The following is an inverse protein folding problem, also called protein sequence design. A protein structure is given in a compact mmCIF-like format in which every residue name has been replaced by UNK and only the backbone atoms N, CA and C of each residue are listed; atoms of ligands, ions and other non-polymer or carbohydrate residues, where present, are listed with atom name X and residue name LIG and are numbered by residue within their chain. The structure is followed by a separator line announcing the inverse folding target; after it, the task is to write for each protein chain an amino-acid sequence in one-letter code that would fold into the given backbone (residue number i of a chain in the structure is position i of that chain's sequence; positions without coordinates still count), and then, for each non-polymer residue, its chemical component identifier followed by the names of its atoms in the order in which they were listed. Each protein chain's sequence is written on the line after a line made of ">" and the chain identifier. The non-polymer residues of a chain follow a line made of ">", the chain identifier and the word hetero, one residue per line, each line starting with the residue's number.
data_IF_037436161410
#
_entry.id   IF_037436161410
#
_cell.length_a   1.000
_cell.length_b   1.000
_cell.length_c   1.000
_cell.angle_alpha   90.00
_cell.angle_beta   90.00
_cell.angle_gamma   90.00
#
_symmetry.space_group_name_H-M   'P 1'
#
loop_
_entity.id
_entity.type
_entity.pdbx_description
1 polymer ?
#
# COMPACT_ATOMS: atom_id res chain seq x y z
N UNK A 1 -4.91 -7.15 14.30
CA UNK A 1 -4.04 -7.40 13.27
C UNK A 1 -4.17 -7.24 11.80
N UNK A 2 -3.92 -6.18 11.48
CA UNK A 2 -4.05 -6.02 9.53
C UNK A 2 -3.28 -7.22 8.48
N UNK A 3 -3.41 -7.76 7.67
CA UNK A 3 -3.11 -8.99 7.23
C UNK A 3 -3.07 -8.01 5.83
N UNK A 4 -1.73 -8.04 4.70
CA UNK A 4 -1.79 -7.38 3.74
C UNK A 4 -1.39 -8.72 2.80
N UNK A 5 -2.36 -9.28 1.75
CA UNK A 5 -2.40 -10.13 0.68
C UNK A 5 -2.06 -9.41 -0.55
N UNK A 6 -0.78 -9.71 -1.39
CA UNK A 6 -0.64 -9.07 -2.53
C UNK A 6 -0.66 -10.41 -3.80
N UNK A 7 -1.65 -10.16 -4.31
CA UNK A 7 -1.73 -10.94 -5.03
C UNK A 7 -1.15 -10.82 -6.86
N UNK A 8 -0.43 -12.14 -7.18
CA UNK A 8 0.61 -11.34 -8.39
C UNK A 8 0.82 -12.41 -9.59
N UNK A 9 0.27 -12.49 -10.44
CA UNK A 9 0.93 -13.72 -11.63
C UNK A 9 1.24 -15.39 -11.40
N UNK A 10 -0.51 -15.73 -10.53
CA UNK A 10 -0.59 -16.79 -9.46
C UNK A 10 0.37 -17.12 -8.50
N UNK A 11 1.51 -15.83 -8.03
CA UNK A 11 1.48 -16.30 -6.26
C UNK A 11 0.78 -14.91 -5.77
N UNK A 12 1.50 -15.95 -4.25
CA UNK A 12 0.81 -14.74 -2.97
C UNK A 12 1.28 -14.72 -2.40
N UNK A 13 1.75 -13.24 -1.64
CA UNK A 13 2.79 -12.87 -0.75
C UNK A 13 1.79 -12.36 0.53
N UNK A 14 2.06 -12.32 1.55
CA UNK A 14 1.34 -12.29 2.81
C UNK A 14 2.08 -11.78 3.39
N UNK A 15 1.62 -10.61 4.39
CA UNK A 15 2.77 -9.66 5.10
C UNK A 15 1.71 -8.87 6.61
N UNK A 16 1.83 -9.11 7.64
CA UNK A 16 0.80 -8.68 8.64
C UNK A 16 1.86 -7.39 9.29
N UNK A 17 0.59 -6.28 8.81
CA UNK A 17 0.83 -4.96 9.15
C UNK A 17 0.96 -4.88 10.66
N UNK A 18 2.01 -4.21 11.34
CA UNK A 18 2.13 -4.12 13.08
C UNK A 18 2.70 -2.74 13.52
N UNK A 19 3.40 -2.41 12.46
CA UNK A 19 4.20 -1.28 13.09
C UNK A 19 4.37 -0.38 11.30
N UNK A 20 4.63 1.01 11.51
CA UNK A 20 5.53 1.99 10.48
C UNK A 20 6.39 1.16 9.55
N UNK A 21 7.58 0.34 9.95
CA UNK A 21 8.54 -0.56 9.36
C UNK A 21 7.77 -1.67 8.50
N UNK A 22 6.40 -2.52 9.18
CA UNK A 22 6.16 -2.97 8.06
C UNK A 22 4.87 -2.54 6.80
N UNK A 23 4.29 -1.13 6.98
CA UNK A 23 4.45 -0.17 6.20
C UNK A 23 5.50 0.23 4.78
N UNK A 24 7.00 0.26 5.57
CA UNK A 24 8.07 0.26 4.45
C UNK A 24 7.89 -0.67 4.06
N UNK A 25 8.00 -2.19 4.12
CA UNK A 25 8.12 -3.76 4.03
C UNK A 25 7.11 -3.75 2.54
N UNK A 26 6.33 -3.14 2.95
CA UNK A 26 5.29 -2.89 2.30
C UNK A 26 5.19 -2.65 0.73
N UNK A 27 5.74 -1.53 0.76
CA UNK A 27 6.15 -0.42 -0.27
C UNK A 27 7.16 -1.08 -0.83
N UNK A 28 8.37 -1.46 -0.51
CA UNK A 28 9.29 -2.44 -1.41
C UNK A 28 8.45 -3.60 -2.03
N UNK A 29 7.81 -4.42 -1.44
CA UNK A 29 7.49 -6.00 -1.83
C UNK A 29 6.30 -5.06 -2.83
N UNK A 30 5.32 -3.77 -2.35
CA UNK A 30 4.36 -3.75 -3.68
C UNK A 30 5.54 -3.02 -4.99
N UNK A 31 7.01 -2.13 -5.01
CA UNK A 31 7.57 -1.65 -6.15
C UNK A 31 8.27 -2.89 -6.82
N UNK A 32 8.79 -4.39 -6.11
CA UNK A 32 9.23 -5.37 -6.58
C UNK A 32 8.00 -6.24 -7.57
N UNK A 33 6.58 -6.06 -6.96
CA UNK A 33 5.77 -6.87 -8.10
C UNK A 33 5.27 -5.79 -8.97
N UNK A 34 5.24 -4.21 -8.74
CA UNK A 34 5.07 -3.50 -9.90
C UNK A 34 6.51 -3.27 -10.84
N UNK A 35 7.30 -3.55 -10.51
CA UNK A 35 8.87 -3.92 -11.75
C UNK A 35 7.63 -4.56 -12.80
N UNK A 36 7.50 -5.74 -13.18
CA UNK A 36 6.87 -5.84 -14.19
C UNK A 36 5.79 -6.34 -14.22
N UNK A 37 4.77 -5.05 -13.63
CA UNK A 37 3.23 -5.11 -13.67
C UNK A 37 3.01 -3.77 -13.45
N UNK A 38 1.67 -3.06 -14.45
CA UNK A 38 1.48 -2.04 -14.26
C UNK A 38 0.21 -2.30 -12.96
N UNK A 39 -0.07 -2.79 -12.51
CA UNK A 39 -1.34 -3.10 -11.67
C UNK A 39 -0.93 -4.38 -10.61
N UNK A 40 -1.21 -4.45 -9.60
CA UNK A 40 -1.31 -5.45 -8.29
C UNK A 40 -2.53 -5.63 -8.09
N UNK A 41 -3.10 -6.71 -7.02
CA UNK A 41 -3.87 -6.58 -6.35
C UNK A 41 -3.88 -6.84 -4.77
N UNK A 42 -4.35 -6.34 -3.85
CA UNK A 42 -3.88 -6.05 -2.65
C UNK A 42 -5.20 -6.23 -1.56
N UNK A 43 -5.40 -7.44 -1.12
CA UNK A 43 -6.36 -7.77 0.07
C UNK A 43 -5.68 -7.08 1.21
N UNK A 44 -6.54 -6.16 1.97
CA UNK A 44 -6.22 -5.49 3.56
C UNK A 44 -7.73 -5.75 4.36
N UNK A 45 -6.82 -6.57 5.09
CA UNK A 45 -8.26 -7.54 5.92
C UNK A 45 -9.55 -7.96 4.65
N UNK A 46 -10.50 -7.29 4.31
CA UNK A 46 -11.68 -7.75 3.77
C UNK A 46 -11.79 -7.28 2.61
N UNK A 47 -11.32 -6.13 2.02
CA UNK A 47 -11.29 -5.63 1.21
C UNK A 47 -10.09 -5.28 0.30
N UNK A 48 -10.63 -5.68 -0.75
CA UNK A 48 -9.60 -5.67 -2.11
C UNK A 48 -9.16 -4.49 -2.67
N UNK A 49 -7.83 -4.17 -2.20
CA UNK A 49 -7.39 -2.94 -3.34
C UNK A 49 -6.70 -3.08 -4.64
N UNK A 50 -6.98 -1.77 -5.85
CA UNK A 50 -5.79 -1.95 -7.00
C UNK A 50 -4.92 -1.05 -6.84
N UNK A 51 -3.76 -1.51 -6.32
CA UNK A 51 -2.47 -0.95 -6.81
C UNK A 51 -1.99 -0.59 -7.73
N UNK A 52 -1.11 0.21 -7.89
CA UNK A 52 -0.74 1.07 -9.52
C UNK A 52 1.20 1.58 -9.12
N UNK A 53 1.43 1.14 -10.28
CA UNK A 53 2.83 1.77 -10.64
C UNK A 53 2.37 3.16 -11.19
N UNK A 54 2.87 4.03 -10.75
CA UNK A 54 2.67 5.59 -11.29
C UNK A 54 4.66 6.29 -11.31
N UNK A 55 4.26 7.18 -12.20
CA UNK A 55 5.29 8.36 -12.81
C UNK A 55 6.43 8.79 -11.14
N UNK A 56 7.67 8.65 -11.21
CA UNK A 56 8.46 9.75 -10.41
C UNK A 56 7.45 11.14 -10.27
N UNK A 57 7.39 11.65 -9.16
CA UNK A 57 7.26 13.09 -9.04
C UNK A 57 5.15 12.79 -8.79
N UNK A 58 5.01 11.68 -8.71
CA UNK A 58 2.82 11.68 -8.60
C UNK A 58 3.51 11.97 -6.78
N UNK A 59 2.18 12.75 -6.45
CA UNK A 59 2.22 13.01 -4.73
C UNK A 59 0.39 12.35 -4.30
N UNK A 60 0.86 11.99 -3.11
CA UNK A 60 -0.31 11.96 -2.17
C UNK A 60 -1.05 12.65 -2.15
N UNK A 61 -2.46 12.28 -2.59
CA UNK A 61 -3.66 13.29 -2.25
C UNK A 61 -3.81 13.98 -0.89
N UNK A 62 -3.30 12.94 0.32
CA UNK A 62 -3.69 13.28 1.37
C UNK A 62 -2.31 14.30 2.23
N UNK A 63 -1.32 13.54 2.06
CA UNK A 63 -0.21 14.11 2.52
C UNK A 63 0.71 15.13 1.85
N UNK A 64 0.58 14.90 0.35
CA UNK A 64 1.70 15.59 -0.04
C UNK A 64 2.71 15.31 -0.49
N UNK A 65 3.33 14.16 0.42
CA UNK A 65 4.37 13.66 0.20
C UNK A 65 4.88 12.72 -1.50
N UNK A 66 5.61 12.12 -1.49
CA UNK A 66 6.21 11.71 -3.10
C UNK A 66 5.20 9.77 -2.51
N UNK A 67 4.71 9.74 -3.37
CA UNK A 67 4.24 8.49 -3.61
C UNK A 67 5.49 6.90 -3.88
N UNK A 68 6.65 7.56 -3.95
CA UNK A 68 7.61 6.00 -4.10
C UNK A 68 7.41 5.40 -5.17
N UNK A 69 6.37 5.61 -6.35
CA UNK A 69 6.01 4.72 -7.44
C UNK A 69 5.00 4.11 -7.44
N UNK A 70 4.24 4.15 -6.56
CA UNK A 70 3.06 3.26 -5.78
C UNK A 70 1.87 4.24 -5.16
N UNK A 71 0.82 3.85 -6.03
CA UNK A 71 -0.82 4.27 -5.18
C UNK A 71 -1.57 3.63 -4.97
N UNK A 72 -2.36 3.77 -4.45
CA UNK A 72 -3.55 3.01 -3.78
C UNK A 72 -4.54 3.96 -4.80
N UNK A 73 -5.72 3.07 -5.27
CA UNK A 73 -7.10 3.27 -6.23
C UNK A 73 -6.59 3.54 -7.40
N UNK A 74 -7.92 3.57 -8.10
CA UNK A 74 -8.69 3.41 -9.49
C UNK A 74 -9.09 4.84 -10.02
N UNK A 75 -7.79 5.98 -9.84
CA UNK A 75 -8.22 7.77 -10.11
C UNK A 75 -7.90 8.07 -9.19
N UNK A 76 -8.20 9.51 -9.09
CA UNK A 76 -8.03 10.61 -8.02
C UNK A 76 -8.80 10.29 -7.40
N UNK A 77 -8.54 10.37 -5.84
CA UNK A 77 -7.33 10.57 -5.16
C UNK A 77 -6.62 9.44 -5.25
N UNK A 78 -5.16 9.68 -5.42
CA UNK A 78 -4.25 8.77 -5.04
C UNK A 78 -3.66 9.19 -3.36
N UNK A 79 -3.48 7.67 -3.00
CA UNK A 79 -3.23 8.18 -1.95
C UNK A 79 -1.61 6.89 -1.37
N UNK A 80 -0.66 7.38 -1.33
CA UNK A 80 0.61 6.71 -1.35
C UNK A 80 0.27 5.56 0.06
N UNK A 81 1.24 4.54 0.38
CA UNK A 81 1.43 3.31 1.14
C UNK A 81 0.62 3.48 2.38
N UNK A 82 1.81 4.65 2.77
CA UNK A 82 1.73 4.97 4.41
C UNK A 82 -0.54 5.50 4.43
N UNK A 83 -0.50 6.76 4.06
CA UNK A 83 -2.01 7.19 4.14
C UNK A 83 -3.19 5.67 4.08
N UNK A 84 -2.74 4.86 2.97
CA UNK A 84 -3.43 4.16 2.46
C UNK A 84 -3.64 2.88 3.63
N UNK A 85 -2.33 2.42 4.46
CA UNK A 85 -2.55 2.02 5.62
C UNK A 85 -3.18 2.63 6.62
N UNK A 86 -3.07 3.98 6.98
CA UNK A 86 -3.47 4.69 7.65
C UNK A 86 -5.48 5.40 7.64
N UNK A 87 -5.82 5.27 6.70
CA UNK A 87 -7.33 5.01 6.40
C UNK A 87 -7.70 4.02 6.70
N UNK A 88 -7.10 2.44 6.87
CA UNK A 88 -7.71 1.72 7.82
C UNK A 88 -8.10 1.37 9.28
N UNK A 89 -9.41 1.49 9.16
CA UNK A 89 -9.43 1.07 10.80
C UNK A 89 -9.13 1.05 11.75
N UNK A 90 -8.22 -0.44 11.02
CA UNK A 90 -7.67 -1.51 11.79
C UNK A 90 -6.15 -0.96 11.89
N UNK A 91 -5.99 -0.65 11.08
CA UNK A 91 -4.17 0.07 10.87
C UNK A 91 -3.99 1.06 11.86
N UNK A 92 -5.02 2.23 11.72
CA UNK A 92 -4.94 3.44 12.08
C UNK A 92 -4.33 3.10 13.69
N UNK A 93 -5.24 2.06 14.32
CA UNK A 93 -5.41 2.06 16.02
C UNK A 93 -3.58 1.23 16.03
N UNK A 94 -3.02 0.70 15.20
CA UNK A 94 -1.77 0.29 15.41
C UNK A 94 -0.72 1.62 15.01
N UNK A 95 -0.83 1.99 14.27
CA UNK A 95 0.43 2.75 12.99
C UNK A 95 0.19 4.32 14.58
N UNK A 96 -0.83 4.87 15.18
CA UNK A 96 -1.10 5.75 16.10
C UNK A 96 -0.41 5.51 17.03
N UNK A 97 -0.08 4.11 17.59
CA UNK A 97 0.70 3.91 18.61
C UNK A 97 2.41 4.09 18.33
N UNK A 98 3.02 3.79 17.28
CA UNK A 98 4.18 3.89 17.03
C UNK A 98 4.54 5.31 16.54
N UNK A 99 4.26 6.53 16.62
CA UNK A 99 4.38 7.51 16.52
C UNK A 99 4.35 8.40 17.56
#
# INVERSE_FOLDING_TARGET
>A
MVVAQIFAGGGGYVLPIRSAYDCELLIHALQHFLRDREVVAVRLDRVLHEVRRTSPGTRCSLCQQGTHGVVWGNGHPFLCTRCACEKLPAARRVLAKAA
#
